data_IF_465505529590
#
_entry.id   IF_465505529590
#
_cell.length_a   1.000
_cell.length_b   1.000
_cell.length_c   1.000
_cell.angle_alpha   90.00
_cell.angle_beta   90.00
_cell.angle_gamma   90.00
#
_symmetry.space_group_name_H-M   'P 1'
#
loop_
_entity.id
_entity.type
_entity.pdbx_description
1 polymer ?
#
# COMPACT_ATOMS: atom_id res chain seq x y z
N UNK A 1 -21.27 -15.46 33.24
CA UNK A 1 -19.90 -14.18 32.84
C UNK A 1 -20.66 -13.63 34.34
N UNK A 2 -19.46 -12.92 35.17
CA UNK A 2 -20.02 -11.71 35.82
C UNK A 2 -20.37 -10.30 35.42
N UNK A 3 -21.38 -9.82 36.14
CA UNK A 3 -21.98 -8.60 35.33
C UNK A 3 -20.65 -7.79 34.80
N UNK A 4 -20.41 -7.09 33.92
CA UNK A 4 -19.37 -6.18 32.95
C UNK A 4 -20.03 -4.75 33.16
N UNK A 5 -19.20 -3.81 34.10
CA UNK A 5 -19.71 -2.85 34.30
C UNK A 5 -18.11 -1.57 33.89
N UNK A 6 -19.05 -0.81 32.80
CA UNK A 6 -17.48 0.65 32.15
C UNK A 6 -17.46 1.22 33.55
N UNK A 7 -16.49 1.71 33.45
CA UNK A 7 -15.82 3.28 34.56
C UNK A 7 -16.95 4.00 33.49
N UNK A 8 -17.31 5.49 34.53
CA UNK A 8 -18.04 6.45 34.17
C UNK A 8 -16.85 7.02 33.39
N UNK A 9 -17.43 7.40 32.20
CA UNK A 9 -16.83 8.81 31.72
C UNK A 9 -18.07 9.77 30.86
N UNK A 10 -17.44 11.10 30.67
CA UNK A 10 -18.44 11.83 29.77
C UNK A 10 -18.40 12.21 28.37
N UNK A 11 -18.97 12.44 27.27
CA UNK A 11 -18.67 12.65 25.97
C UNK A 11 -18.00 14.01 25.98
N UNK A 12 -17.79 14.62 26.50
CA UNK A 12 -16.69 16.02 26.37
C UNK A 12 -15.59 15.44 27.00
N UNK A 13 -15.11 14.35 27.58
CA UNK A 13 -13.89 13.36 27.81
C UNK A 13 -13.54 12.98 26.93
N UNK A 14 -14.33 11.99 25.83
CA UNK A 14 -14.22 11.42 24.55
C UNK A 14 -14.19 12.15 23.65
N UNK A 15 -14.50 12.90 23.26
CA UNK A 15 -14.01 14.20 22.40
C UNK A 15 -12.90 14.78 22.36
N UNK A 16 -12.31 15.29 23.20
CA UNK A 16 -11.45 15.78 24.01
C UNK A 16 -10.05 15.05 23.61
N UNK A 17 -10.08 13.17 24.18
CA UNK A 17 -9.34 12.54 23.57
C UNK A 17 -8.72 12.22 22.23
N UNK A 18 -10.29 12.26 21.72
CA UNK A 18 -10.16 11.88 19.97
C UNK A 18 -9.48 13.01 19.27
N UNK A 19 -9.68 14.52 19.63
CA UNK A 19 -9.17 15.78 19.24
C UNK A 19 -7.61 16.23 19.14
N UNK A 20 -7.48 15.46 20.58
CA UNK A 20 -5.85 16.00 21.03
C UNK A 20 -5.24 15.09 20.52
N UNK A 21 -5.65 13.34 20.53
CA UNK A 21 -4.70 12.99 20.38
C UNK A 21 -4.37 12.96 18.55
N UNK A 22 -5.47 12.97 17.88
CA UNK A 22 -5.12 13.16 16.51
C UNK A 22 -4.65 14.53 15.87
N UNK A 23 -4.49 15.78 17.00
CA UNK A 23 -3.57 16.73 16.53
C UNK A 23 -2.11 16.55 17.00
N UNK A 24 -2.15 15.73 18.07
CA UNK A 24 -0.22 15.41 18.35
C UNK A 24 0.08 14.69 17.32
N UNK A 25 -0.47 13.63 16.73
CA UNK A 25 0.07 13.15 15.71
C UNK A 25 0.20 13.20 14.14
N UNK A 26 -1.23 14.32 14.42
CA UNK A 26 -0.80 14.92 13.00
C UNK A 26 0.22 16.07 13.22
N UNK A 27 0.47 16.75 13.86
CA UNK A 27 1.21 17.75 13.78
C UNK A 27 3.01 17.08 13.61
N UNK A 28 2.91 15.79 14.65
CA UNK A 28 4.15 15.24 14.28
C UNK A 28 4.25 14.80 13.31
N UNK A 29 3.60 14.47 12.66
CA UNK A 29 3.64 13.65 11.02
C UNK A 29 3.48 14.74 10.12
N UNK A 30 3.22 16.02 10.32
CA UNK A 30 3.54 17.24 9.65
C UNK A 30 4.83 17.03 8.70
N UNK A 31 6.25 16.67 9.39
CA UNK A 31 7.21 16.08 8.68
C UNK A 31 7.62 14.57 9.27
N UNK A 32 8.15 13.72 7.86
CA UNK A 32 8.10 12.36 8.51
C UNK A 32 9.43 11.79 7.27
N UNK A 33 10.03 11.03 7.34
CA UNK A 33 10.96 10.25 7.07
C UNK A 33 10.37 9.75 5.13
N UNK A 34 9.20 9.25 5.10
CA UNK A 34 8.77 8.55 4.69
C UNK A 34 7.49 8.72 4.11
N UNK A 35 6.60 9.41 3.16
CA UNK A 35 5.28 9.07 3.25
C UNK A 35 4.72 8.36 2.12
N UNK A 36 4.30 7.25 2.42
CA UNK A 36 3.67 6.01 1.77
C UNK A 36 2.26 6.33 1.21
N UNK A 37 1.90 7.00 0.24
CA UNK A 37 0.35 6.82 -0.56
C UNK A 37 -0.09 5.80 -1.59
N UNK A 38 -1.29 5.13 -0.47
CA UNK A 38 -1.64 4.06 -0.69
C UNK A 38 -2.17 3.06 0.03
N UNK A 39 -2.78 2.40 0.83
CA UNK A 39 -2.75 1.49 1.71
C UNK A 39 -3.16 -0.03 1.32
N UNK A 40 -2.92 0.09 0.24
CA UNK A 40 -3.20 -1.46 -0.76
C UNK A 40 -1.74 -2.47 -0.57
N UNK A 41 -1.58 -3.37 -0.53
CA UNK A 41 -0.52 -4.52 -0.77
C UNK A 41 0.61 -4.53 -1.03
N UNK A 42 1.05 -3.54 -1.77
CA UNK A 42 3.04 -3.19 -2.00
C UNK A 42 2.93 -1.85 -0.78
N UNK A 43 2.20 -1.02 -0.58
CA UNK A 43 2.12 0.15 0.40
C UNK A 43 2.11 -0.22 1.63
N UNK A 44 1.18 -1.03 2.35
CA UNK A 44 1.41 -1.94 3.74
C UNK A 44 2.93 -2.40 3.65
N UNK A 45 2.92 -3.64 2.54
CA UNK A 45 4.73 -3.86 2.69
C UNK A 45 5.78 -2.78 3.01
N UNK A 46 5.90 -2.24 2.31
CA UNK A 46 6.83 -1.22 1.71
C UNK A 46 6.57 -0.17 3.16
N UNK A 47 5.39 -0.37 3.79
CA UNK A 47 5.61 0.63 5.31
C UNK A 47 6.08 -0.24 6.29
N UNK A 48 5.16 -1.26 6.85
CA UNK A 48 5.84 -2.42 7.68
C UNK A 48 7.06 -2.63 7.28
N UNK A 49 8.10 -2.95 6.33
CA UNK A 49 9.31 -2.80 5.91
C UNK A 49 10.24 -1.42 6.82
N UNK A 50 9.93 -0.77 6.19
CA UNK A 50 10.46 0.72 6.43
C UNK A 50 10.14 0.94 8.00
N UNK A 51 8.77 1.00 8.65
CA UNK A 51 8.97 0.85 10.32
C UNK A 51 9.66 -0.01 10.81
N UNK A 52 9.64 -1.03 10.42
CA UNK A 52 10.65 -2.50 11.46
C UNK A 52 12.05 -2.00 11.54
N UNK A 53 12.46 -1.29 10.56
CA UNK A 53 13.97 -0.53 10.51
C UNK A 53 13.78 0.42 11.48
N UNK A 54 13.30 1.13 12.04
CA UNK A 54 12.95 2.14 12.78
C UNK A 54 12.63 3.87 12.18
N UNK A 55 12.35 3.71 10.72
CA UNK A 55 11.80 4.84 10.44
C UNK A 55 10.52 5.62 10.62
N UNK A 56 10.66 6.30 10.36
CA UNK A 56 9.36 7.28 10.49
C UNK A 56 8.26 7.45 9.63
N UNK A 57 7.69 6.53 9.19
CA UNK A 57 7.07 6.29 8.25
C UNK A 57 5.23 7.03 8.13
N UNK A 58 4.78 8.03 7.39
CA UNK A 58 3.03 8.36 7.49
C UNK A 58 2.63 6.75 6.37
N UNK A 59 1.58 6.82 6.02
CA UNK A 59 0.85 5.78 5.19
C UNK A 59 -0.35 6.67 5.39
N UNK A 60 -0.76 6.85 4.08
CA UNK A 60 -1.92 8.16 3.78
C UNK A 60 -2.88 7.31 2.42
N UNK A 61 -3.62 6.85 2.87
CA UNK A 61 -5.42 6.00 2.40
C UNK A 61 -6.21 6.81 2.62
N UNK A 62 -7.13 7.19 1.03
CA UNK A 62 -8.17 7.68 0.51
C UNK A 62 -9.67 6.97 0.98
N UNK A 63 -9.43 5.70 1.05
CA UNK A 63 -10.68 5.29 1.89
C UNK A 63 -10.50 5.11 3.25
N UNK A 64 -11.44 4.46 4.04
CA UNK A 64 -11.71 4.49 5.78
C UNK A 64 -11.37 3.46 5.99
N UNK A 65 -10.46 2.12 4.95
CA UNK A 65 -10.49 0.88 5.38
C UNK A 65 -8.89 0.88 4.66
N UNK A 66 -8.20 0.00 5.17
CA UNK A 66 -7.11 -0.44 4.72
C UNK A 66 -6.86 -1.75 3.53
N UNK A 67 -6.11 -1.96 2.90
CA UNK A 67 -5.73 -3.10 2.21
C UNK A 67 -6.05 -2.92 0.09
N UNK A 68 -6.32 -1.52 -0.18
CA UNK A 68 -7.05 -1.88 -1.44
C UNK A 68 -7.74 -3.15 -1.78
N UNK A 69 -7.37 -3.11 -3.00
CA UNK A 69 -8.04 -4.85 -3.55
C UNK A 69 -7.42 -6.15 -2.93
N UNK A 70 -6.69 -6.30 -2.10
CA UNK A 70 -5.77 -7.62 -1.22
C UNK A 70 -6.69 -8.21 -0.76
N UNK A 71 -8.27 -7.65 -0.36
CA UNK A 71 -9.58 -8.20 0.44
C UNK A 71 -9.88 -9.27 0.20
N UNK A 72 -9.65 -9.33 -1.57
CA UNK A 72 -9.99 -10.11 -2.85
C UNK A 72 -9.51 -10.96 -3.61
N UNK A 73 -9.46 -12.13 -4.22
CA UNK A 73 -8.72 -12.56 -5.49
C UNK A 73 -9.15 -11.93 -6.51
N UNK A 74 -10.01 -12.73 -7.82
CA UNK A 74 -10.46 -12.26 -8.80
C UNK A 74 -11.96 -12.33 -9.31
N UNK A 75 -12.90 -11.70 -9.75
CA UNK A 75 -13.97 -11.99 -9.98
C UNK A 75 -15.00 -12.11 -8.44
N UNK A 76 -14.82 -11.32 -7.31
CA UNK A 76 -15.56 -11.34 -6.41
C UNK A 76 -15.29 -12.64 -5.34
N UNK A 77 -14.46 -13.54 -5.95
CA UNK A 77 -13.77 -14.55 -4.98
C UNK A 77 -13.37 -14.23 -4.05
N UNK A 78 -13.38 -14.43 -3.06
CA UNK A 78 -12.28 -14.20 -1.27
C UNK A 78 -11.09 -15.10 -1.65
N UNK A 79 -10.43 -15.80 -2.67
CA UNK A 79 -9.00 -16.40 -2.42
C UNK A 79 -7.88 -15.75 -3.57
N UNK A 80 -7.07 -15.57 -2.68
CA UNK A 80 -5.49 -14.68 -3.30
C UNK A 80 -4.63 -15.69 -3.81
N UNK A 81 -4.04 -15.81 -5.17
CA UNK A 81 -3.18 -16.22 -5.68
C UNK A 81 -1.74 -15.55 -5.25
N UNK A 82 -0.34 -16.40 -4.63
CA UNK A 82 0.57 -15.86 -5.11
C UNK A 82 1.46 -17.27 -5.97
N UNK A 83 2.68 -16.79 -6.68
CA UNK A 83 3.48 -17.15 -6.94
C UNK A 83 4.73 -17.50 -6.58
N UNK A 84 5.47 -18.56 -6.59
CA UNK A 84 6.37 -18.75 -6.30
C UNK A 84 7.62 -18.05 -6.07
N UNK A 85 8.60 -17.37 -5.59
CA UNK A 85 8.62 -17.67 -3.78
C UNK A 85 7.84 -16.73 -3.26
N UNK A 86 6.86 -16.28 -3.83
CA UNK A 86 6.24 -15.17 -2.65
C UNK A 86 5.40 -15.45 -1.52
N UNK A 87 5.23 -17.00 -1.61
CA UNK A 87 4.77 -17.61 -0.19
C UNK A 87 5.70 -17.47 0.72
N UNK A 88 6.84 -16.79 0.39
CA UNK A 88 7.76 -17.07 1.64
C UNK A 88 6.96 -15.78 2.64
N UNK A 89 6.67 -14.61 2.20
CA UNK A 89 5.95 -13.48 2.46
C UNK A 89 4.81 -13.83 3.61
N UNK A 90 4.07 -14.65 2.53
CA UNK A 90 2.87 -15.33 3.15
C UNK A 90 3.24 -15.78 4.63
N UNK A 91 4.58 -16.71 4.27
CA UNK A 91 5.05 -17.57 6.31
C UNK A 91 5.63 -16.67 7.03
N UNK A 92 6.20 -15.37 6.45
CA UNK A 92 6.33 -14.19 7.29
C UNK A 92 5.12 -13.09 8.01
N UNK A 93 4.14 -13.56 7.58
CA UNK A 93 3.13 -12.68 8.46
C UNK A 93 2.16 -14.02 8.51
N UNK A 94 2.51 -15.03 8.87
CA UNK A 94 1.67 -16.33 9.71
C UNK A 94 0.53 -16.19 8.61
N UNK A 95 0.10 -16.11 7.85
CA UNK A 95 -0.84 -16.29 6.59
C UNK A 95 -0.83 -17.75 6.22
N UNK A 96 -1.71 -18.94 6.50
CA UNK A 96 -2.08 -20.33 6.45
C UNK A 96 -2.45 -19.97 4.87
N UNK A 97 -1.40 -21.14 3.83
CA UNK A 97 -1.85 -20.97 2.45
C UNK A 97 -1.81 -22.70 1.84
N UNK A 98 -2.32 -22.75 0.50
CA UNK A 98 -2.01 -24.26 0.28
C UNK A 98 -1.48 -24.31 -1.38
N UNK A 99 -0.51 -25.03 -2.16
CA UNK A 99 -0.24 -25.13 -3.15
C UNK A 99 -1.13 -25.60 -3.48
N UNK A 100 -1.46 -25.27 -5.03
CA UNK A 100 -2.59 -25.45 -5.80
C UNK A 100 -1.71 -26.60 -7.55
N UNK A 101 -2.56 -27.31 -6.66
CA UNK A 101 -2.12 -28.75 -7.42
C UNK A 101 -2.83 -29.13 -8.72
N UNK A 102 -4.04 -28.36 -9.48
CA UNK A 102 -4.48 -28.03 -10.71
C UNK A 102 -5.75 -29.44 -10.46
N UNK A 103 -5.76 -30.15 -8.77
CA UNK A 103 -7.21 -31.09 -8.63
C UNK A 103 -7.28 -30.71 -6.85
N UNK A 104 -8.55 -30.83 -6.87
CA UNK A 104 -9.22 -30.28 -5.59
C UNK A 104 -9.97 -31.81 -5.47
N UNK A 105 -9.38 -32.12 -4.42
CA UNK A 105 -10.32 -33.20 -3.86
C UNK A 105 -11.66 -33.64 -4.32
N UNK A 106 -11.28 -35.21 -4.84
CA UNK A 106 -11.93 -35.89 -4.85
C UNK A 106 -11.17 -37.51 -4.68
N UNK A 107 -10.82 -37.80 -3.52
CA UNK A 107 -10.00 -39.27 -3.20
C UNK A 107 -9.21 -39.72 -4.59
N UNK A 108 -8.38 -39.57 -4.15
CA UNK A 108 -6.79 -40.60 -4.41
C UNK A 108 -5.69 -39.70 -4.74
N UNK A 109 -4.74 -39.64 -4.12
CA UNK A 109 -2.90 -39.99 -4.31
C UNK A 109 -2.63 -40.36 -5.38
N UNK A 110 -2.15 -39.59 -6.31
CA UNK A 110 -1.57 -39.76 -7.63
C UNK A 110 -0.06 -39.01 -7.47
N UNK A 111 1.14 -40.30 -7.48
CA UNK A 111 2.09 -40.01 -7.38
C UNK A 111 3.24 -38.80 -8.22
N UNK A 112 3.70 -38.53 -8.25
CA UNK A 112 4.64 -37.49 -9.07
C UNK A 112 4.79 -35.71 -8.41
N UNK A 113 5.28 -35.64 -7.59
CA UNK A 113 4.85 -34.40 -6.94
C UNK A 113 5.72 -33.23 -7.89
N UNK A 114 5.24 -32.95 -8.85
CA UNK A 114 6.05 -31.57 -9.36
C UNK A 114 5.05 -30.49 -9.01
N UNK A 115 5.84 -29.77 -8.14
CA UNK A 115 5.86 -28.14 -7.81
C UNK A 115 4.79 -27.31 -8.78
N UNK A 116 4.06 -27.04 -8.67
CA UNK A 116 3.06 -26.17 -9.33
C UNK A 116 3.73 -24.69 -9.70
N UNK A 117 4.26 -24.59 -8.06
CA UNK A 117 4.86 -23.17 -8.41
C UNK A 117 3.68 -21.92 -7.46
N UNK A 118 2.47 -22.25 -7.43
CA UNK A 118 1.15 -21.55 -7.49
C UNK A 118 0.23 -21.73 -5.83
N UNK A 119 0.53 -20.84 -4.86
CA UNK A 119 0.20 -21.17 -3.56
C UNK A 119 -1.25 -19.99 -3.54
N UNK A 120 -2.40 -20.69 -2.50
CA UNK A 120 -3.55 -20.04 -2.74
C UNK A 120 -4.08 -20.18 -1.16
N UNK A 121 -4.01 -18.75 -0.61
CA UNK A 121 -4.43 -18.14 0.64
C UNK A 121 -6.10 -17.54 0.77
N UNK A 122 -6.73 -17.48 1.90
CA UNK A 122 -7.45 -17.02 2.15
C UNK A 122 -7.43 -15.87 2.07
N UNK A 123 -8.12 -14.31 1.25
CA UNK A 123 -7.51 -12.83 0.78
C UNK A 123 -7.55 -11.87 2.20
N UNK A 124 -8.99 -12.14 2.77
CA UNK A 124 -9.73 -11.64 3.96
C UNK A 124 -8.51 -11.94 4.86
N UNK A 125 -8.17 -13.01 5.44
CA UNK A 125 -6.47 -12.86 6.37
C UNK A 125 -5.54 -12.53 5.85
N UNK A 126 -5.26 -13.01 4.87
CA UNK A 126 -3.56 -12.31 3.97
C UNK A 126 -3.65 -10.74 4.36
N UNK A 127 -4.70 -10.05 4.11
CA UNK A 127 -4.75 -8.49 4.24
C UNK A 127 -5.28 -8.11 5.85
N UNK A 128 -5.51 -8.81 6.65
CA UNK A 128 -5.85 -8.38 7.82
C UNK A 128 -4.55 -8.75 8.79
N UNK A 129 -4.08 -9.68 8.20
CA UNK A 129 -2.24 -9.86 8.87
C UNK A 129 -1.46 -9.34 8.05
N UNK A 130 -1.41 -8.43 7.23
CA UNK A 130 -0.63 -7.71 6.72
C UNK A 130 -1.04 -6.36 7.14
N UNK A 131 -2.09 -5.80 7.65
CA UNK A 131 -2.20 -4.75 7.94
C UNK A 131 -2.02 -4.57 9.79
N UNK A 132 -2.07 -5.64 9.86
CA UNK A 132 -1.78 -5.80 11.83
C UNK A 132 -0.53 -5.52 11.58
N UNK A 133 0.30 -6.49 10.32
CA UNK A 133 1.98 -6.08 10.57
C UNK A 133 2.73 -4.86 10.64
N UNK A 134 1.73 -4.15 9.28
CA UNK A 134 2.26 -2.90 9.20
C UNK A 134 2.27 -1.78 10.63
N UNK A 135 0.63 -2.06 11.11
CA UNK A 135 0.80 -1.43 12.48
C UNK A 135 1.83 -1.74 13.61
N UNK A 136 1.77 -2.86 14.15
CA UNK A 136 2.69 -3.46 14.98
C UNK A 136 4.14 -3.25 14.83
N UNK A 137 4.15 -2.71 13.44
CA UNK A 137 5.76 -2.24 13.13
C UNK A 137 5.78 -0.91 13.36
N UNK A 138 4.78 -0.28 13.27
CA UNK A 138 5.09 1.49 13.71
C UNK A 138 4.76 1.91 13.18
N UNK A 139 4.63 1.71 11.59
CA UNK A 139 3.97 3.29 10.84
C UNK A 139 2.57 3.90 11.00
N UNK A 140 3.06 4.57 11.43
CA UNK A 140 1.66 5.61 11.39
C UNK A 140 0.05 5.60 9.98
N UNK A 141 -0.67 5.64 10.14
CA UNK A 141 -1.79 5.53 9.06
C UNK A 141 -2.48 6.93 9.17
N UNK A 142 -2.77 7.40 8.23
CA UNK A 142 -4.07 8.27 7.62
C UNK A 142 -4.85 8.18 7.03
N UNK A 143 -6.16 7.21 7.35
CA UNK A 143 -6.86 6.91 6.11
C UNK A 143 -8.11 8.19 6.05
N UNK A 144 -9.03 7.69 5.22
CA UNK A 144 -9.94 9.15 4.90
C UNK A 144 -9.20 10.42 4.24
N UNK A 145 -7.79 10.25 3.64
CA UNK A 145 -7.24 11.47 3.10
C UNK A 145 -6.55 11.10 1.87
N UNK A 146 -6.69 12.09 1.14
CA UNK A 146 -6.38 11.58 -0.66
C UNK A 146 -5.18 12.36 -0.82
N UNK A 147 -4.70 12.27 -1.31
CA UNK A 147 -3.54 12.82 -2.74
C UNK A 147 -4.21 14.13 -3.79
N UNK A 148 -3.89 15.23 -3.24
CA UNK A 148 -4.42 16.33 -4.18
C UNK A 148 -3.20 16.79 -5.04
N UNK A 149 -2.04 16.31 -4.59
CA UNK A 149 -0.96 17.13 -5.07
C UNK A 149 0.45 16.26 -4.27
N UNK A 150 2.10 17.03 -5.24
CA UNK A 150 3.13 17.15 -4.52
C UNK A 150 3.94 18.23 -4.13
N UNK A 151 4.54 18.11 -3.63
CA UNK A 151 5.39 18.94 -2.77
C UNK A 151 6.90 19.10 -3.45
N UNK A 152 7.13 19.95 -4.30
CA UNK A 152 8.25 20.02 -5.21
C UNK A 152 9.11 20.81 -4.77
N UNK A 153 10.46 20.48 -4.23
CA UNK A 153 11.37 21.59 -4.16
C UNK A 153 12.88 21.80 -4.61
N UNK A 154 13.87 22.35 -5.08
CA UNK A 154 15.24 21.83 -5.63
C UNK A 154 15.10 20.11 -7.03
N UNK A 155 13.72 20.49 -7.91
CA UNK A 155 13.49 19.64 -8.87
C UNK A 155 13.41 17.90 -8.30
N UNK A 156 13.20 18.09 -7.33
CA UNK A 156 12.73 16.38 -6.70
C UNK A 156 11.35 16.75 -5.71
N UNK A 157 10.83 15.70 -5.31
CA UNK A 157 9.79 15.45 -4.17
C UNK A 157 9.75 15.21 -3.35
N UNK A 158 9.06 16.24 -2.49
CA UNK A 158 9.57 16.52 -1.22
C UNK A 158 8.66 16.39 -0.16
N UNK A 159 7.28 16.00 -0.38
CA UNK A 159 6.36 15.71 0.40
C UNK A 159 5.15 15.58 -0.69
N UNK A 160 3.78 15.41 0.54
CA UNK A 160 2.59 15.53 -0.23
C UNK A 160 1.75 16.63 -0.13
N UNK A 161 0.76 16.85 -0.73
CA UNK A 161 -0.14 17.97 -0.76
C UNK A 161 -1.59 16.88 -0.65
N UNK A 162 -1.96 16.98 0.65
CA UNK A 162 -3.52 16.13 1.19
C UNK A 162 -4.39 16.86 1.37
N UNK A 163 -5.73 16.43 1.07
CA UNK A 163 -7.09 16.68 1.65
C UNK A 163 -7.56 15.50 2.10
N UNK A 164 -8.83 15.86 2.78
CA UNK A 164 -10.28 15.05 3.55
C UNK A 164 -10.23 14.49 2.25
N UNK A 165 -10.39 12.57 1.69
CA UNK A 165 -11.03 12.38 0.96
C UNK A 165 -12.29 12.79 0.60
N UNK A 166 -13.57 13.19 1.59
CA UNK A 166 -14.55 13.93 1.74
C UNK A 166 -15.08 15.50 1.15
N UNK A 167 -13.96 16.08 1.02
CA UNK A 167 -13.98 17.29 -0.21
C UNK A 167 -14.06 16.99 -1.24
N UNK A 168 -13.50 15.93 -1.87
CA UNK A 168 -13.60 15.78 -2.73
C UNK A 168 -15.32 15.60 -3.69
N UNK A 169 -16.09 15.09 -3.07
CA UNK A 169 -17.21 14.85 -2.64
C UNK A 169 -18.56 15.78 -2.44
N UNK A 170 -17.85 17.15 -2.04
CA UNK A 170 -18.72 18.50 -1.50
C UNK A 170 -18.98 19.09 -3.22
N UNK A 171 -20.31 19.66 -3.37
CA UNK A 171 -20.72 20.66 -4.18
C UNK A 171 -19.61 21.65 -4.53
N UNK A 172 -19.42 21.79 -5.95
CA UNK A 172 -18.48 22.70 -6.16
C UNK A 172 -18.61 24.15 -5.75
N UNK A 173 -19.42 24.70 -5.15
CA UNK A 173 -19.94 25.95 -4.81
C UNK A 173 -18.93 25.63 -2.77
N UNK A 174 -19.00 24.68 -2.51
CA UNK A 174 -18.15 25.01 -1.50
C UNK A 174 -16.86 23.91 -1.02
N UNK A 175 -16.94 23.56 -2.44
CA UNK A 175 -15.35 22.85 -2.70
C UNK A 175 -14.18 23.00 -2.67
N UNK A 176 -13.89 24.55 -2.94
CA UNK A 176 -12.86 25.24 -2.36
C UNK A 176 -12.05 25.36 -1.09
N UNK A 177 -11.87 24.52 -0.49
CA UNK A 177 -10.88 23.80 0.95
C UNK A 177 -9.71 23.84 0.36
N UNK A 178 -8.69 24.76 0.64
CA UNK A 178 -7.42 24.68 0.33
C UNK A 178 -6.65 23.04 1.02
N UNK A 179 -5.95 22.13 0.46
CA UNK A 179 -5.37 21.28 1.23
C UNK A 179 -4.21 21.41 2.09
N UNK A 180 -3.58 20.85 2.74
CA UNK A 180 -2.37 21.14 3.69
C UNK A 180 -1.00 20.19 2.75
N UNK A 181 -0.02 20.73 3.21
CA UNK A 181 1.50 19.88 3.01
C UNK A 181 1.87 19.13 3.65
N UNK A 182 2.46 18.08 3.76
CA UNK A 182 3.20 16.78 4.45
C UNK A 182 4.19 16.50 3.87
N UNK A 183 5.31 17.06 4.87
CA UNK A 183 7.01 16.80 3.96
C UNK A 183 8.02 15.74 4.10
N UNK A 184 8.45 15.44 3.57
CA UNK A 184 9.20 14.12 3.89
C UNK A 184 10.69 14.05 2.70
N UNK A 185 11.32 13.24 3.17
CA UNK A 185 12.90 12.57 2.67
C UNK A 185 12.20 12.16 1.21
N UNK A 186 11.69 11.12 1.19
CA UNK A 186 11.04 10.04 0.10
C UNK A 186 9.46 9.98 0.25
N UNK A 187 8.96 10.04 -0.88
CA UNK A 187 7.33 9.76 -1.36
C UNK A 187 7.39 8.76 -1.83
N UNK A 188 6.44 7.30 -1.21
CA UNK A 188 6.11 5.78 -2.05
C UNK A 188 4.91 5.90 -2.96
N UNK A 189 5.02 6.11 -4.09
CA UNK A 189 3.73 6.25 -4.59
C UNK A 189 3.06 4.53 -4.56
N UNK A 190 2.01 4.45 -3.85
CA UNK A 190 1.93 2.55 -3.90
C UNK A 190 0.16 2.80 -4.23
N UNK A 191 -0.03 3.62 -4.72
CA UNK A 191 -2.00 3.82 -5.58
C UNK A 191 -2.55 3.02 -6.33
N UNK A 192 -1.86 2.06 -6.67
CA UNK A 192 -2.26 0.74 -7.86
C UNK A 192 -2.16 1.52 -9.21
N UNK A 193 -2.47 1.35 -9.77
CA UNK A 193 -3.37 1.00 -11.33
C UNK A 193 -3.22 2.66 -11.97
N UNK A 194 -4.10 3.77 -10.58
CA UNK A 194 -4.26 5.12 -10.41
C UNK A 194 -3.33 5.92 -10.83
N UNK A 195 -1.86 5.40 -10.62
CA UNK A 195 -0.53 6.50 -10.36
C UNK A 195 -0.53 7.28 -9.74
N UNK A 196 -1.16 7.99 -8.92
CA UNK A 196 -1.60 9.39 -9.02
C UNK A 196 -0.79 10.04 -8.48
N UNK A 197 -0.08 10.06 -7.65
CA UNK A 197 1.60 10.81 -7.33
C UNK A 197 2.15 10.52 -8.47
N UNK A 198 2.24 9.83 -9.64
CA UNK A 198 3.15 10.03 -10.66
C UNK A 198 2.45 10.37 -11.60
N UNK A 199 0.80 10.93 -11.83
CA UNK A 199 0.22 11.63 -12.63
C UNK A 199 0.13 13.17 -11.97
N UNK A 200 0.50 13.07 -11.12
CA UNK A 200 0.64 14.63 -10.83
C UNK A 200 2.12 15.34 -11.54
N UNK A 201 2.78 14.10 -11.36
CA UNK A 201 4.52 14.86 -12.23
C UNK A 201 4.11 15.12 -13.80
N UNK A 202 3.24 14.01 -13.80
CA UNK A 202 2.71 13.98 -15.18
C UNK A 202 2.03 15.28 -15.80
N UNK A 203 1.17 15.81 -15.17
CA UNK A 203 0.61 16.65 -15.17
C UNK A 203 1.00 17.87 -15.63
N UNK A 204 2.22 18.48 -14.94
CA UNK A 204 3.35 19.36 -15.06
C UNK A 204 4.86 19.03 -16.41
N UNK A 205 4.37 17.87 -17.11
CA UNK A 205 5.84 17.71 -18.19
C UNK A 205 6.86 17.23 -16.98
N UNK A 206 6.90 16.52 -16.23
CA UNK A 206 8.25 16.49 -15.55
C UNK A 206 8.32 14.99 -16.01
N UNK A 207 7.47 14.10 -16.25
CA UNK A 207 7.73 13.02 -16.38
C UNK A 207 6.79 12.59 -17.39
N UNK A 208 7.06 11.69 -18.47
CA UNK A 208 6.05 10.48 -19.66
C UNK A 208 5.91 9.60 -19.07
N UNK A 209 4.45 8.84 -18.87
CA UNK A 209 3.83 7.53 -18.42
C UNK A 209 3.61 6.98 -19.75
N UNK A 210 3.81 6.06 -20.00
CA UNK A 210 3.16 4.68 -21.37
C UNK A 210 1.98 4.11 -21.06
N UNK A 211 1.37 4.60 -19.77
CA UNK A 211 0.06 3.74 -19.64
C UNK A 211 0.11 2.27 -19.37
N UNK A 212 -0.86 1.37 -18.79
CA UNK A 212 -0.41 0.31 -18.41
C UNK A 212 -0.75 -0.69 -19.45
N UNK A 213 -0.09 -1.59 -19.70
CA UNK A 213 -0.44 -2.55 -20.91
C UNK A 213 -1.65 -3.75 -20.31
N UNK A 214 -2.16 -4.42 -21.90
CA UNK A 214 -2.97 -5.39 -21.08
C UNK A 214 -2.02 -6.56 -20.19
N UNK A 215 -3.17 -7.76 -19.99
CA UNK A 215 -2.36 -8.87 -18.87
C UNK A 215 -2.06 -10.32 -19.67
N UNK A 216 -0.49 -9.83 -19.01
CA UNK A 216 0.35 -11.04 -19.03
C UNK A 216 0.78 -11.14 -17.90
N UNK A 217 0.41 -12.65 -17.25
CA UNK A 217 0.46 -13.02 -15.78
C UNK A 217 2.45 -13.14 -15.40
N UNK A 218 3.05 -13.98 -16.78
CA UNK A 218 4.47 -14.15 -16.31
C UNK A 218 5.59 -13.01 -16.15
N UNK A 219 5.09 -12.27 -16.99
CA UNK A 219 6.04 -11.05 -17.65
C UNK A 219 5.60 -9.90 -16.43
N UNK A 220 4.75 -9.37 -16.72
CA UNK A 220 4.06 -8.46 -15.48
C UNK A 220 4.89 -9.06 -14.30
N UNK A 221 4.92 -9.84 -13.69
CA UNK A 221 5.11 -10.01 -11.85
C UNK A 221 6.79 -9.83 -11.70
N UNK A 222 7.41 -10.63 -12.40
CA UNK A 222 8.55 -10.08 -12.57
C UNK A 222 9.10 -8.50 -13.20
N UNK A 223 8.45 -7.91 -14.07
CA UNK A 223 9.13 -6.67 -14.20
C UNK A 223 8.39 -5.38 -13.28
N UNK A 224 7.24 -6.07 -12.64
CA UNK A 224 7.29 -4.63 -11.32
C UNK A 224 7.98 -5.24 -10.65
N UNK A 225 8.35 -6.28 -10.42
CA UNK A 225 9.37 -6.06 -9.12
C UNK A 225 10.99 -5.94 -10.05
N UNK A 226 11.62 -6.05 -10.89
CA UNK A 226 12.23 -5.75 -11.38
C UNK A 226 12.48 -4.01 -11.68
N UNK A 227 11.35 -3.31 -11.96
CA UNK A 227 10.90 -1.94 -12.32
C UNK A 227 10.93 -1.08 -11.09
N UNK A 228 10.45 -1.72 -10.06
CA UNK A 228 10.46 -1.09 -8.66
C UNK A 228 11.52 -0.20 -8.44
N UNK A 229 11.59 0.75 -8.33
CA UNK A 229 12.39 2.03 -8.13
C UNK A 229 12.30 3.46 -7.81
N UNK A 230 13.42 3.95 -7.81
CA UNK A 230 12.95 5.28 -7.69
C UNK A 230 12.89 5.92 -9.25
N UNK A 231 11.76 6.31 -9.46
CA UNK A 231 10.89 6.80 -10.73
C UNK A 231 11.47 8.36 -11.14
N UNK A 232 11.01 9.29 -10.20
CA UNK A 232 11.28 10.42 -10.44
C UNK A 232 12.58 11.00 -9.00
N UNK A 233 13.31 12.06 -8.71
CA UNK A 233 13.98 12.19 -7.90
C UNK A 233 13.36 12.04 -6.59
N UNK A 234 13.35 11.76 -5.19
CA UNK A 234 12.37 11.65 -3.81
C UNK A 234 11.19 11.16 -4.10
N UNK A 235 10.81 10.23 -5.36
CA UNK A 235 9.52 9.55 -5.49
C UNK A 235 9.94 8.17 -5.82
N UNK A 236 9.79 7.23 -5.35
CA UNK A 236 9.66 6.05 -5.85
C UNK A 236 8.45 5.39 -5.62
N UNK A 237 7.95 4.16 -7.01
CA UNK A 237 7.09 3.78 -7.32
C UNK A 237 7.19 1.63 -6.90
N UNK A 238 5.66 1.77 -6.48
CA UNK A 238 5.69 0.60 -6.26
C UNK A 238 4.57 -0.21 -6.41
N UNK A 239 4.59 -2.03 -6.51
CA UNK A 239 3.28 -2.20 -6.77
C UNK A 239 2.70 -1.76 -8.01
N UNK A 240 1.65 -2.25 -8.58
CA UNK A 240 0.83 -1.58 -10.16
C UNK A 240 1.53 -0.05 -10.70
N UNK A 241 1.77 0.85 -9.91
CA UNK A 241 2.09 2.26 -10.01
C UNK A 241 3.26 1.85 -11.10
N UNK A 242 3.94 0.68 -11.12
CA UNK A 242 5.55 0.54 -11.73
C UNK A 242 5.08 -0.24 -13.49
N UNK A 243 3.53 -1.06 -13.49
CA UNK A 243 3.42 -0.87 -14.24
C UNK A 243 2.53 0.31 -15.35
N UNK A 244 1.52 1.16 -14.73
CA UNK A 244 1.41 2.35 -15.20
C UNK A 244 2.48 3.48 -15.73
N UNK A 245 3.51 3.56 -14.50
CA UNK A 245 4.37 4.60 -14.81
C UNK A 245 5.35 3.97 -16.06
N UNK A 246 5.99 2.40 -16.28
CA UNK A 246 6.73 2.24 -16.91
C UNK A 246 5.84 1.36 -18.84
N UNK A 247 4.77 1.22 -18.65
CA UNK A 247 4.27 0.37 -19.42
C UNK A 247 3.74 -0.92 -19.75
N UNK A 248 4.20 -1.28 -18.42
CA UNK A 248 4.16 -2.81 -18.50
C UNK A 248 3.09 -3.36 -18.37
N UNK A 249 2.75 -4.85 -18.72
CA UNK A 249 1.86 -5.60 -18.37
C UNK A 249 0.74 -5.77 -17.29
N UNK A 250 -0.24 -6.08 -16.99
CA UNK A 250 -0.83 -6.56 -15.94
C UNK A 250 -0.93 -7.61 -15.27
N UNK A 251 -0.80 -8.19 -14.24
CA UNK A 251 -0.95 -9.70 -13.62
C UNK A 251 -2.08 -10.28 -13.38
N UNK A 252 -3.36 -9.68 -12.98
CA UNK A 252 -4.66 -10.04 -12.21
C UNK A 252 -4.50 -10.36 -10.71
N UNK A 253 -5.57 -11.49 -10.80
CA UNK A 253 -6.12 -11.76 -9.21
C UNK A 253 -4.54 -12.66 -8.55
N UNK A 254 -3.43 -12.04 -8.77
CA UNK A 254 -2.20 -12.53 -8.35
C UNK A 254 -1.58 -11.48 -7.54
N UNK A 255 -0.68 -11.72 -6.50
CA UNK A 255 -0.49 -10.57 -5.57
C UNK A 255 1.43 -10.91 -5.34
N UNK A 256 1.76 -11.66 -6.08
CA UNK A 256 3.42 -12.30 -5.05
C UNK A 256 4.36 -10.66 -5.77
N UNK A 257 4.31 -10.67 -6.99
CA UNK A 257 4.61 -9.37 -7.66
C UNK A 257 4.52 -8.14 -6.26
N UNK A 258 3.37 -7.50 -5.64
CA UNK A 258 3.01 -6.82 -4.88
C UNK A 258 3.40 -6.94 -3.57
N UNK A 259 3.32 -8.17 -3.09
CA UNK A 259 4.32 -8.10 -1.78
C UNK A 259 5.82 -7.63 -2.11
N UNK A 260 6.00 -8.78 -2.81
CA UNK A 260 7.51 -8.73 -2.90
C UNK A 260 8.40 -6.88 -3.37
N UNK A 261 7.76 -6.39 -4.46
CA UNK A 261 7.95 -5.49 -4.88
C UNK A 261 7.56 -4.36 -3.44
N UNK A 262 6.81 -4.29 -2.62
CA UNK A 262 6.56 -3.43 -1.47
C UNK A 262 7.91 -3.70 -0.56
N UNK A 263 8.14 -5.10 -0.85
CA UNK A 263 9.72 -5.05 0.29
C UNK A 263 10.57 -4.44 -0.51
N UNK A 264 11.32 -4.32 -1.67
CA UNK A 264 11.89 -3.39 -2.84
C UNK A 264 11.92 -2.09 -2.51
N UNK A 265 10.42 -1.41 -2.79
CA UNK A 265 10.26 -0.27 -2.25
C UNK A 265 10.65 -0.06 -1.26
N UNK A 266 10.99 -0.09 0.08
CA UNK A 266 11.51 -0.07 1.06
C UNK A 266 12.90 -0.03 1.21
N UNK A 267 13.79 -1.55 0.67
CA UNK A 267 15.18 -1.31 0.13
C UNK A 267 15.71 -0.09 -0.57
N UNK A 268 15.04 -0.06 -1.55
CA UNK A 268 15.17 1.72 -2.29
C UNK A 268 14.94 3.06 -1.61
N UNK A 269 13.77 2.45 -0.60
CA UNK A 269 13.84 4.03 0.18
C UNK A 269 14.93 4.14 1.15
N UNK A 270 14.91 3.02 1.88
CA UNK A 270 16.08 2.84 2.64
C UNK A 270 17.79 3.19 2.29
N UNK A 271 17.92 3.26 0.72
CA UNK A 271 19.38 3.54 0.60
C UNK A 271 19.10 4.90 0.10
N UNK A 272 17.92 5.57 0.29
CA UNK A 272 17.62 7.22 -0.14
C UNK A 272 17.78 7.97 1.03
N UNK A 273 17.25 7.28 2.15
CA UNK A 273 17.22 7.83 3.25
C UNK A 273 19.15 7.44 4.10
N UNK A 274 20.00 6.81 3.13
CA UNK A 274 21.02 6.23 3.87
C UNK A 274 21.36 5.43 4.84
N UNK A 275 20.16 4.32 5.20
CA UNK A 275 20.30 3.48 6.24
C UNK A 275 20.72 1.90 5.86
#
# INVERSE_FOLDING_TARGET
MKAVEFSPVSESQITRAIVSEFAIEFEEYAESEVVVVGGGPSGLMAAKELATRGVKVLLVERNNYLGGGFWLGGFLMNKLTVRSPAESVLDELGVPYKEWNGKQSRGKQSRGKQRSGLFVADAAHACSKLIAATCDAGAKILNMTALDDVVLHGGKVSGVVVNWTAVSSLPREIACVDPVSLESRVVIDATGHDAVVVRKLEERGLVKTEGQGAMWVERSENLVVEKTSEFFPGLVVTGMVVSAAYGLPRMGPTFGAMLVSGQKAAEVAAEKLRL
#
